data_IF_921086911139
#
_entry.id   IF_921086911139
#
_cell.length_a   1.000
_cell.length_b   1.000
_cell.length_c   1.000
_cell.angle_alpha   90.00
_cell.angle_beta   90.00
_cell.angle_gamma   90.00
#
_symmetry.space_group_name_H-M   'P 1'
#
loop_
_entity.id
_entity.type
_entity.pdbx_description
1 polymer ?
#
# COMPACT_ATOMS: atom_id res chain seq x y z
N UNK A 1 42.48 -17.37 -47.49
CA UNK A 1 43.32 -16.75 -46.43
C UNK A 1 43.85 -15.77 -46.54
N UNK A 2 43.29 -14.23 -45.47
CA UNK A 2 43.99 -13.11 -46.18
C UNK A 2 44.11 -12.77 -44.63
N UNK A 3 45.50 -11.82 -44.93
CA UNK A 3 46.15 -11.15 -43.63
C UNK A 3 47.52 -10.91 -44.11
N UNK A 4 48.16 -9.86 -43.97
CA UNK A 4 48.09 -8.24 -43.06
C UNK A 4 48.32 -7.55 -43.84
N UNK A 5 47.76 -6.33 -43.21
CA UNK A 5 48.52 -4.98 -43.56
C UNK A 5 48.03 -4.56 -42.12
N UNK A 6 48.93 -4.21 -41.21
CA UNK A 6 48.71 -3.19 -40.12
C UNK A 6 50.14 -2.18 -40.27
N UNK A 7 49.72 -0.79 -41.06
CA UNK A 7 50.89 -0.12 -39.95
C UNK A 7 50.04 1.43 -39.75
N UNK A 8 50.24 2.02 -38.93
CA UNK A 8 49.25 2.89 -38.28
C UNK A 8 49.98 4.31 -38.56
N UNK A 9 49.32 5.50 -37.93
CA UNK A 9 49.17 6.47 -37.26
C UNK A 9 49.29 8.28 -38.58
N UNK A 10 48.35 9.04 -38.18
CA UNK A 10 48.50 9.92 -37.71
C UNK A 10 47.07 11.11 -37.37
N UNK A 11 47.11 11.04 -36.35
CA UNK A 11 46.09 12.66 -35.97
C UNK A 11 44.95 13.34 -36.15
N UNK A 12 44.51 13.77 -35.39
CA UNK A 12 43.68 14.90 -35.06
C UNK A 12 42.24 14.50 -34.26
N UNK A 13 42.47 15.96 -33.20
CA UNK A 13 41.62 15.73 -32.24
C UNK A 13 40.50 16.09 -32.24
N UNK A 14 39.35 15.52 -31.89
CA UNK A 14 37.73 15.55 -31.09
C UNK A 14 37.80 16.36 -29.98
N UNK A 15 37.63 17.72 -29.38
CA UNK A 15 37.41 18.20 -28.72
C UNK A 15 35.58 18.06 -29.00
N UNK A 16 34.83 17.61 -29.04
CA UNK A 16 33.51 17.93 -28.87
C UNK A 16 33.02 18.93 -27.87
N UNK A 17 33.32 20.20 -27.83
CA UNK A 17 32.00 21.11 -27.52
C UNK A 17 30.66 20.30 -27.69
N UNK A 18 30.08 20.31 -26.54
CA UNK A 18 28.87 20.01 -26.36
C UNK A 18 27.73 21.03 -26.67
N UNK A 19 27.67 21.24 -27.67
CA UNK A 19 26.45 22.07 -27.93
C UNK A 19 24.98 21.61 -27.65
N UNK A 20 24.70 22.93 -26.78
CA UNK A 20 23.57 22.53 -26.14
C UNK A 20 22.23 22.55 -26.56
N UNK A 21 22.23 21.52 -27.44
CA UNK A 21 20.87 20.98 -28.15
C UNK A 21 19.52 21.87 -27.85
N UNK A 22 19.05 23.29 -28.05
CA UNK A 22 17.49 23.42 -27.72
C UNK A 22 16.91 22.15 -27.72
N UNK A 23 16.24 21.44 -27.21
CA UNK A 23 14.87 20.51 -27.52
C UNK A 23 13.58 21.64 -28.04
N UNK A 24 13.86 21.97 -29.01
CA UNK A 24 12.39 22.52 -29.23
C UNK A 24 11.26 21.59 -29.85
N UNK A 25 10.42 21.41 -28.43
CA UNK A 25 9.52 20.25 -28.83
C UNK A 25 8.06 21.03 -28.76
N UNK A 26 7.30 20.83 -30.41
CA UNK A 26 6.03 21.19 -30.34
C UNK A 26 5.01 20.69 -29.53
N UNK A 27 4.63 20.58 -28.54
CA UNK A 27 4.17 19.63 -28.08
C UNK A 27 2.78 19.67 -28.73
N UNK A 28 1.98 20.36 -29.34
CA UNK A 28 0.33 19.56 -30.32
C UNK A 28 0.54 18.76 -31.29
N UNK A 29 1.99 19.29 -31.91
CA UNK A 29 2.59 18.26 -33.04
C UNK A 29 3.24 17.31 -32.39
N UNK A 30 4.31 16.96 -31.77
CA UNK A 30 4.99 15.94 -31.26
C UNK A 30 4.26 14.62 -31.21
N UNK A 31 4.87 13.44 -31.77
CA UNK A 31 4.06 12.14 -31.53
C UNK A 31 4.42 12.29 -30.02
N UNK A 32 3.97 10.61 -29.76
CA UNK A 32 4.40 10.18 -28.52
C UNK A 32 5.45 9.62 -28.84
N UNK A 33 6.45 8.72 -29.07
CA UNK A 33 7.65 8.51 -29.56
C UNK A 33 8.80 9.80 -29.10
N UNK A 34 8.33 10.74 -29.58
CA UNK A 34 9.14 12.21 -29.66
C UNK A 34 9.06 13.09 -28.04
N UNK A 35 7.92 12.59 -27.63
CA UNK A 35 7.61 13.38 -26.18
C UNK A 35 7.79 12.36 -25.33
N UNK A 36 8.32 10.64 -25.40
CA UNK A 36 8.91 9.86 -24.48
C UNK A 36 10.00 10.32 -24.94
N UNK A 37 10.92 10.42 -26.11
CA UNK A 37 12.03 10.68 -25.98
C UNK A 37 13.02 12.08 -25.61
N UNK A 38 12.20 12.71 -25.87
CA UNK A 38 11.93 14.45 -24.71
C UNK A 38 12.42 14.08 -23.50
N UNK A 39 10.98 13.40 -22.87
CA UNK A 39 11.38 13.64 -21.41
C UNK A 39 12.15 12.78 -20.51
N UNK A 40 12.83 11.58 -21.30
CA UNK A 40 14.21 11.01 -21.11
C UNK A 40 15.86 11.73 -21.32
N UNK A 41 15.32 12.73 -22.62
CA UNK A 41 16.26 13.63 -22.46
C UNK A 41 16.89 14.20 -20.79
N UNK A 42 15.61 14.63 -20.99
CA UNK A 42 15.39 15.95 -19.72
C UNK A 42 15.63 15.00 -18.40
N UNK A 43 15.26 14.36 -18.13
CA UNK A 43 15.21 13.46 -17.15
C UNK A 43 17.20 13.40 -16.75
N UNK A 44 17.44 12.70 -17.63
CA UNK A 44 19.12 12.53 -17.94
C UNK A 44 19.88 13.87 -17.31
N UNK A 45 18.65 14.86 -18.01
CA UNK A 45 20.29 16.26 -17.91
C UNK A 45 19.86 16.42 -16.50
N UNK A 46 18.54 16.07 -16.10
CA UNK A 46 18.51 16.89 -14.45
C UNK A 46 19.13 15.76 -13.93
N UNK A 47 19.21 14.21 -13.97
CA UNK A 47 20.14 13.60 -13.33
C UNK A 47 21.63 13.50 -12.94
N UNK A 48 21.80 14.03 -13.92
CA UNK A 48 23.50 14.39 -14.16
C UNK A 48 23.99 15.92 -13.38
N UNK A 49 23.41 16.98 -13.02
CA UNK A 49 23.12 17.95 -12.42
C UNK A 49 23.23 17.77 -10.98
N UNK A 50 24.18 19.35 -10.59
CA UNK A 50 24.75 18.99 -8.91
C UNK A 50 23.53 19.71 -8.51
N UNK A 51 22.99 18.64 -6.97
CA UNK A 51 21.74 19.67 -6.32
C UNK A 51 22.18 20.48 -5.67
N UNK A 52 21.43 21.53 -5.90
CA UNK A 52 21.53 22.92 -5.37
C UNK A 52 22.38 23.54 -3.94
N UNK A 53 22.52 24.59 -3.51
CA UNK A 53 23.11 24.16 -1.99
C UNK A 53 22.11 24.91 -0.94
N UNK A 54 20.83 25.42 -2.19
CA UNK A 54 19.95 26.11 -0.88
C UNK A 54 19.33 24.48 -0.10
N UNK A 55 18.78 24.58 0.42
CA UNK A 55 17.90 23.50 1.33
C UNK A 55 16.27 23.67 1.04
N UNK A 56 15.56 25.23 0.18
CA UNK A 56 14.59 25.71 0.45
C UNK A 56 14.01 25.50 -1.41
N UNK A 57 15.24 25.86 -1.98
CA UNK A 57 15.22 25.34 -3.33
C UNK A 57 15.47 24.16 -3.60
N UNK A 58 15.88 23.50 -2.95
CA UNK A 58 15.91 21.26 -3.13
C UNK A 58 14.40 21.06 -2.68
N UNK A 59 13.49 21.69 -1.80
CA UNK A 59 12.36 21.10 -1.85
C UNK A 59 11.48 21.24 -2.17
N UNK A 60 11.35 22.96 -3.14
CA UNK A 60 10.45 23.26 -4.06
C UNK A 60 10.72 22.36 -5.63
N UNK A 61 12.04 22.05 -5.84
CA UNK A 61 12.57 21.41 -6.89
C UNK A 61 12.25 19.61 -7.14
N UNK A 62 12.23 18.80 -5.77
CA UNK A 62 11.36 18.01 -5.21
C UNK A 62 10.32 17.52 -5.58
N UNK A 63 9.10 18.83 -4.89
CA UNK A 63 8.30 18.56 -5.16
C UNK A 63 7.68 18.64 -6.87
N UNK A 64 7.99 19.75 -7.53
CA UNK A 64 8.00 19.56 -8.98
C UNK A 64 8.52 18.29 -9.42
N UNK A 65 9.74 17.88 -9.41
CA UNK A 65 10.13 16.56 -9.81
C UNK A 65 9.20 15.45 -9.47
N UNK A 66 8.49 15.22 -8.45
CA UNK A 66 7.86 14.16 -7.78
C UNK A 66 6.44 14.63 -8.87
N UNK A 67 5.87 15.73 -8.82
CA UNK A 67 4.74 15.83 -9.66
C UNK A 67 4.71 15.48 -11.27
N UNK A 68 6.14 15.60 -11.95
CA UNK A 68 6.10 15.33 -13.04
C UNK A 68 6.14 14.07 -13.14
N UNK A 69 7.18 13.31 -12.22
CA UNK A 69 6.94 11.87 -12.03
C UNK A 69 5.55 11.11 -12.35
N UNK A 70 4.60 11.62 -11.21
CA UNK A 70 3.16 11.25 -11.12
C UNK A 70 2.67 11.06 -12.64
N UNK A 71 3.38 12.24 -13.13
CA UNK A 71 2.38 12.56 -14.81
C UNK A 71 2.53 11.39 -15.88
N UNK A 72 4.05 11.16 -15.80
CA UNK A 72 5.03 9.92 -16.52
C UNK A 72 4.22 8.67 -16.12
N UNK A 73 3.80 8.40 -14.55
CA UNK A 73 3.24 7.32 -13.76
C UNK A 73 1.87 7.07 -14.89
N UNK A 74 1.47 7.85 -14.71
CA UNK A 74 0.02 8.21 -15.47
C UNK A 74 -0.01 8.06 -16.78
N UNK A 75 0.73 8.29 -17.58
CA UNK A 75 1.45 7.79 -19.05
C UNK A 75 1.60 6.45 -18.93
N UNK A 76 2.68 5.74 -18.35
CA UNK A 76 2.90 4.42 -18.28
C UNK A 76 1.92 3.84 -17.66
N UNK A 77 0.59 4.03 -16.84
CA UNK A 77 -0.23 3.03 -16.61
C UNK A 77 -0.80 2.90 -17.87
N UNK A 78 -1.68 3.82 -18.76
CA UNK A 78 -1.85 3.97 -20.38
C UNK A 78 -1.58 2.77 -21.17
N UNK A 79 0.14 2.90 -21.11
CA UNK A 79 1.10 1.53 -22.24
C UNK A 79 0.87 0.71 -21.85
N UNK A 80 0.94 0.61 -20.27
CA UNK A 80 1.17 -1.02 -19.76
C UNK A 80 -0.43 -1.44 -19.83
N UNK A 81 -1.48 -0.87 -19.62
CA UNK A 81 -2.48 -1.17 -19.77
C UNK A 81 -3.03 -1.72 -21.54
N UNK A 82 -2.26 -1.09 -22.26
CA UNK A 82 -2.93 -1.56 -23.80
C UNK A 82 -1.95 -2.93 -23.63
N UNK A 83 -0.68 -3.10 -23.59
CA UNK A 83 0.66 -4.35 -23.73
C UNK A 83 -0.50 -5.56 -22.84
N UNK A 84 -0.64 -4.84 -21.83
CA UNK A 84 -1.82 -6.12 -20.91
C UNK A 84 -2.77 -6.40 -21.60
N UNK A 85 -3.75 -5.58 -22.14
CA UNK A 85 -5.26 -5.84 -22.87
C UNK A 85 -4.95 -6.46 -24.09
N UNK A 86 -3.44 -6.50 -24.83
CA UNK A 86 -3.20 -7.06 -25.83
C UNK A 86 -2.30 -8.38 -25.62
N UNK A 87 -2.31 -8.40 -24.64
CA UNK A 87 -1.07 -9.63 -23.92
C UNK A 87 0.26 -9.85 -25.32
N UNK A 88 0.82 -8.65 -25.76
CA UNK A 88 1.82 -8.73 -26.71
C UNK A 88 2.95 -9.39 -25.68
N UNK A 89 3.28 -9.17 -24.51
CA UNK A 89 4.71 -9.69 -23.90
C UNK A 89 4.34 -11.04 -24.37
N UNK A 90 3.64 -11.86 -24.23
CA UNK A 90 3.87 -13.28 -24.60
C UNK A 90 4.67 -13.68 -25.95
N UNK A 91 4.03 -12.67 -27.33
CA UNK A 91 4.79 -12.43 -28.30
C UNK A 91 6.72 -12.32 -28.10
N UNK A 92 6.53 -11.69 -27.00
CA UNK A 92 7.95 -11.43 -26.90
C UNK A 92 9.01 -12.81 -26.05
N UNK A 93 7.92 -13.81 -25.67
CA UNK A 93 8.90 -14.93 -24.54
C UNK A 93 8.29 -14.03 -23.09
N UNK A 94 7.77 -13.28 -22.50
CA UNK A 94 7.15 -13.36 -21.19
C UNK A 94 5.85 -14.08 -20.64
N UNK A 95 6.00 -14.71 -19.82
CA UNK A 95 4.87 -15.30 -19.36
C UNK A 95 3.50 -14.59 -18.70
N UNK A 96 3.72 -13.66 -18.52
CA UNK A 96 2.81 -12.06 -17.85
C UNK A 96 3.70 -11.21 -18.25
N UNK A 97 2.30 -9.92 -18.57
CA UNK A 97 3.05 -8.25 -18.19
C UNK A 97 3.77 -8.43 -16.64
N UNK A 98 3.33 -8.98 -15.74
CA UNK A 98 3.92 -8.86 -14.76
C UNK A 98 5.35 -9.43 -14.48
N UNK A 99 5.84 -10.43 -15.46
CA UNK A 99 6.88 -10.97 -15.68
C UNK A 99 7.80 -9.95 -16.54
N UNK A 100 7.59 -9.19 -17.00
CA UNK A 100 7.43 -8.51 -18.60
C UNK A 100 7.61 -7.07 -17.72
N UNK A 101 7.63 -7.20 -16.55
CA UNK A 101 7.91 -5.52 -15.92
C UNK A 101 8.73 -5.44 -15.15
N UNK A 102 8.79 -7.35 -14.81
CA UNK A 102 9.75 -7.08 -13.36
C UNK A 102 11.21 -7.74 -14.36
N UNK A 103 11.00 -8.15 -15.43
CA UNK A 103 12.19 -8.76 -16.19
C UNK A 103 13.17 -7.52 -16.96
N UNK A 104 12.13 -6.93 -17.64
CA UNK A 104 12.51 -5.26 -18.73
C UNK A 104 12.82 -4.20 -18.20
N UNK A 105 11.89 -4.02 -17.00
CA UNK A 105 11.71 -2.66 -16.30
C UNK A 105 12.53 -2.68 -15.02
N UNK A 106 13.11 -3.73 -14.78
CA UNK A 106 13.47 -4.24 -13.04
C UNK A 106 12.79 -4.10 -11.86
N UNK A 107 11.54 -3.73 -12.28
CA UNK A 107 10.58 -3.58 -11.01
C UNK A 107 10.66 -5.25 -9.73
N UNK A 108 10.62 -4.60 -8.39
CA UNK A 108 10.47 -5.74 -7.61
C UNK A 108 8.69 -6.30 -7.96
N UNK A 109 8.65 -6.74 -7.11
CA UNK A 109 7.19 -7.98 -6.98
C UNK A 109 6.17 -6.85 -6.84
N UNK A 110 5.89 -6.48 -5.83
CA UNK A 110 5.32 -5.16 -5.23
C UNK A 110 4.84 -4.21 -6.15
N UNK A 111 6.15 -3.72 -6.50
CA UNK A 111 5.59 -2.54 -7.51
C UNK A 111 5.00 -3.63 -8.98
N UNK A 112 6.01 -4.15 -9.44
CA UNK A 112 5.38 -5.01 -10.81
C UNK A 112 3.33 -5.22 -10.47
N UNK A 113 3.50 -5.57 -9.13
CA UNK A 113 1.78 -6.27 -8.95
C UNK A 113 1.20 -4.55 -9.07
N UNK A 114 1.99 -3.60 -8.14
CA UNK A 114 1.01 -2.76 -8.14
C UNK A 114 0.68 -1.73 -9.66
N UNK A 115 1.22 -1.92 -10.26
CA UNK A 115 1.61 -0.95 -11.53
C UNK A 115 0.59 -1.79 -12.50
N UNK A 116 0.40 -2.89 -12.68
CA UNK A 116 -0.21 -3.93 -13.63
C UNK A 116 -1.56 -3.47 -12.59
N UNK A 117 -2.45 -3.86 -11.50
CA UNK A 117 -3.30 -3.28 -10.81
C UNK A 117 -3.93 -1.97 -11.44
N UNK A 118 -2.64 -0.77 -11.42
CA UNK A 118 -2.98 1.00 -11.42
C UNK A 118 -3.55 0.56 -13.52
N UNK A 119 -2.45 -0.32 -14.06
CA UNK A 119 -3.24 -0.30 -15.73
C UNK A 119 -4.23 -0.93 -15.46
N UNK A 120 -4.57 -1.77 -15.12
CA UNK A 120 -6.03 -2.62 -15.23
C UNK A 120 -6.92 -2.05 -14.87
N UNK A 121 -7.38 -1.44 -13.73
CA UNK A 121 -8.11 -0.56 -13.45
C UNK A 121 -8.41 0.89 -13.21
N UNK A 122 -7.51 1.01 -14.48
CA UNK A 122 -7.93 3.24 -15.02
C UNK A 122 -9.45 2.95 -15.39
N UNK A 123 -9.89 1.91 -16.67
CA UNK A 123 -11.09 2.46 -17.09
C UNK A 123 -12.24 2.47 -16.27
N UNK A 124 -12.22 1.61 -14.98
CA UNK A 124 -13.18 1.16 -14.10
C UNK A 124 -13.34 2.92 -13.25
N UNK A 125 -12.07 3.50 -12.96
CA UNK A 125 -11.96 4.48 -12.49
C UNK A 125 -11.61 5.92 -13.37
N UNK A 126 -12.90 6.50 -14.44
CA UNK A 126 -12.18 7.55 -15.01
C UNK A 126 -12.35 9.04 -13.99
N UNK A 127 -12.64 9.22 -13.20
CA UNK A 127 -12.51 10.61 -12.48
C UNK A 127 -11.08 9.83 -11.75
N UNK A 128 -10.73 9.40 -11.13
CA UNK A 128 -9.42 9.21 -10.20
C UNK A 128 -8.45 9.44 -11.23
N UNK A 129 -8.60 8.61 -12.61
CA UNK A 129 -7.65 8.71 -13.73
C UNK A 129 -7.21 10.22 -14.69
N UNK A 130 -8.76 11.13 -14.44
CA UNK A 130 -8.40 11.98 -15.24
C UNK A 130 -8.01 12.69 -13.85
N UNK A 131 -8.18 12.82 -12.78
CA UNK A 131 -7.24 13.61 -11.54
C UNK A 131 -5.93 13.22 -11.96
N UNK A 132 -5.61 12.30 -12.06
CA UNK A 132 -4.08 11.70 -12.00
C UNK A 132 -3.08 12.63 -13.62
N UNK A 133 -3.97 12.56 -14.33
CA UNK A 133 -3.37 12.64 -15.37
C UNK A 133 -3.31 14.49 -15.70
N UNK A 134 -4.43 15.28 -15.19
CA UNK A 134 -4.13 16.16 -14.60
C UNK A 134 -3.21 16.86 -13.77
N UNK A 135 -2.70 15.82 -13.19
CA UNK A 135 -1.29 16.45 -11.66
C UNK A 135 -2.17 16.69 -10.59
N UNK A 136 -3.50 16.64 -10.61
CA UNK A 136 -4.44 16.71 -9.18
C UNK A 136 -4.67 15.43 -8.60
N UNK A 137 -3.69 14.84 -8.55
CA UNK A 137 -3.66 13.20 -7.33
C UNK A 137 -2.24 12.50 -8.15
N UNK A 138 -1.71 12.09 -6.99
CA UNK A 138 -0.21 11.97 -6.92
C UNK A 138 -0.89 10.09 -7.06
N UNK A 139 0.81 9.49 -7.63
CA UNK A 139 0.28 7.97 -7.91
C UNK A 139 0.47 6.92 -7.17
N UNK A 140 0.75 7.77 -5.47
CA UNK A 140 0.39 6.98 -4.34
C UNK A 140 -1.13 6.91 -4.03
N UNK A 141 -1.83 8.00 -4.32
CA UNK A 141 -3.37 8.16 -4.08
C UNK A 141 -4.01 6.75 -5.23
N UNK A 142 -3.54 7.61 -6.16
CA UNK A 142 -3.51 6.87 -7.69
C UNK A 142 -3.53 4.90 -7.14
N UNK A 143 -2.71 4.49 -7.04
CA UNK A 143 -2.37 3.13 -6.73
C UNK A 143 -3.35 2.37 -5.20
N UNK A 144 -3.69 3.24 -4.47
CA UNK A 144 -4.10 2.80 -3.57
C UNK A 144 -6.30 2.79 -3.81
N UNK A 145 -6.26 4.18 -4.72
CA UNK A 145 -7.71 3.87 -4.94
C UNK A 145 -7.99 2.71 -5.83
N UNK A 146 -6.93 1.83 -6.79
CA UNK A 146 -7.17 1.28 -7.90
C UNK A 146 -6.50 -0.10 -6.98
N UNK A 147 -6.36 -0.34 -5.56
CA UNK A 147 -5.76 -1.62 -5.34
C UNK A 147 -7.64 -1.98 -4.32
N UNK A 148 -8.14 -1.02 -3.97
CA UNK A 148 -9.66 -0.97 -3.14
C UNK A 148 -10.38 -1.38 -4.12
N UNK A 149 -10.47 -1.23 -5.08
CA UNK A 149 -11.58 -1.63 -6.21
C UNK A 149 -11.24 -3.18 -6.80
N UNK A 150 -9.94 -4.04 -6.78
CA UNK A 150 -9.58 -4.73 -7.73
C UNK A 150 -10.61 -6.30 -7.38
N UNK A 151 -11.14 -6.07 -6.16
CA UNK A 151 -11.96 -6.70 -5.83
C UNK A 151 -13.91 -6.65 -5.76
N UNK A 152 -13.81 -5.10 -6.45
CA UNK A 152 -15.67 -4.51 -6.77
C UNK A 152 -16.02 -5.20 -8.19
N UNK A 153 -16.86 -5.55 -7.74
CA UNK A 153 -18.01 -5.44 -9.28
C UNK A 153 -18.09 -3.80 -9.98
N UNK A 154 -18.43 -4.06 -10.78
CA UNK A 154 -18.59 -2.94 -11.82
C UNK A 154 -19.21 -2.15 -11.43
N UNK A 155 -20.65 -2.33 -10.27
CA UNK A 155 -21.96 -1.77 -10.41
C UNK A 155 -21.26 -0.43 -8.39
N UNK A 156 -19.95 -1.57 -8.07
CA UNK A 156 -19.56 -0.94 -6.35
C UNK A 156 -18.49 -0.03 -6.98
N UNK A 157 -17.66 0.04 -8.13
CA UNK A 157 -16.66 0.58 -8.86
C UNK A 157 -16.73 2.08 -8.23
N UNK A 158 -17.81 2.42 -9.06
CA UNK A 158 -18.36 4.04 -9.21
C UNK A 158 -18.33 4.57 -7.70
N UNK A 159 -19.07 3.54 -6.99
CA UNK A 159 -18.92 4.53 -5.35
C UNK A 159 -18.29 4.51 -4.49
N UNK A 160 -17.10 3.43 -4.48
CA UNK A 160 -15.86 3.10 -4.06
C UNK A 160 -15.36 4.66 -4.17
N UNK A 161 -15.11 5.04 -6.06
CA UNK A 161 -14.24 5.66 -6.29
C UNK A 161 -14.23 7.06 -5.83
N UNK A 162 -15.76 7.42 -5.69
CA UNK A 162 -16.43 8.75 -4.79
C UNK A 162 -16.12 8.90 -3.61
N UNK A 163 -15.97 7.59 -2.81
CA UNK A 163 -15.97 7.83 -1.54
C UNK A 163 -14.32 7.89 -1.65
N UNK A 164 -13.99 7.26 -2.07
CA UNK A 164 -12.09 7.29 -1.18
C UNK A 164 -11.41 8.61 -2.06
N UNK A 165 -11.94 9.17 -3.67
CA UNK A 165 -11.26 10.31 -3.45
C UNK A 165 -12.08 11.43 -2.76
N UNK A 166 -13.30 11.62 -2.34
CA UNK A 166 -13.87 12.59 -1.58
C UNK A 166 -12.81 12.48 0.08
N UNK A 167 -11.85 11.16 0.31
CA UNK A 167 -11.23 11.28 1.42
C UNK A 167 -10.14 11.83 1.28
N UNK A 168 -9.64 11.94 -0.43
CA UNK A 168 -8.48 12.62 -0.81
C UNK A 168 -8.96 14.03 -0.20
N UNK A 169 -10.10 14.60 -1.03
CA UNK A 169 -10.49 15.64 -0.88
C UNK A 169 -10.64 16.25 0.43
N UNK A 170 -10.82 15.92 1.37
CA UNK A 170 -10.72 15.96 2.66
C UNK A 170 -9.31 15.88 3.27
N UNK A 171 -8.30 15.76 2.74
CA UNK A 171 -6.59 16.02 3.18
C UNK A 171 -6.10 14.34 3.96
N UNK A 172 -6.94 13.79 3.47
CA UNK A 172 -6.73 11.65 4.35
C UNK A 172 -5.35 11.43 3.26
N UNK A 173 -4.39 10.86 4.31
CA UNK A 173 -3.05 10.39 4.06
C UNK A 173 -3.51 9.39 2.69
N UNK A 174 -2.66 9.02 2.04
CA UNK A 174 -2.74 7.74 1.29
C UNK A 174 -2.64 6.27 1.83
N UNK A 175 -2.20 6.33 3.15
CA UNK A 175 -2.11 5.25 4.03
C UNK A 175 -3.63 5.00 4.83
N UNK A 176 -4.14 6.57 5.44
CA UNK A 176 -5.16 5.93 5.61
C UNK A 176 -6.59 5.90 4.58
N UNK A 177 -6.62 6.24 2.96
CA UNK A 177 -6.99 5.88 2.00
C UNK A 177 -7.28 4.52 1.93
N UNK A 178 -6.07 3.74 2.13
CA UNK A 178 -5.81 2.84 1.88
C UNK A 178 -5.71 1.50 2.94
N UNK A 179 -5.88 2.23 3.89
CA UNK A 179 -6.59 1.67 5.38
C UNK A 179 -8.38 0.90 5.23
N UNK A 180 -8.65 2.67 4.69
CA UNK A 180 -10.30 2.43 4.50
C UNK A 180 -10.62 1.81 3.49
N UNK A 181 -9.68 2.03 2.52
CA UNK A 181 -10.01 1.08 0.74
C UNK A 181 -9.84 -0.62 1.03
N UNK A 182 -9.38 -1.26 2.24
CA UNK A 182 -9.79 -2.90 2.64
C UNK A 182 -10.84 -2.79 3.13
N UNK A 183 -11.45 -2.34 3.64
CA UNK A 183 -12.91 -2.32 4.31
C UNK A 183 -14.52 -1.81 3.14
N UNK A 184 -13.41 -1.08 1.96
CA UNK A 184 -14.59 -0.46 1.62
C UNK A 184 -15.81 -0.97 0.39
N UNK A 185 -15.75 -2.72 0.82
CA UNK A 185 -16.73 -3.40 0.11
C UNK A 185 -17.95 -3.42 1.23
N UNK A 186 -17.53 -3.47 2.73
CA UNK A 186 -18.17 -3.76 4.04
C UNK A 186 -18.95 -2.32 4.29
N UNK A 187 -18.14 -1.42 3.93
CA UNK A 187 -18.48 0.08 3.84
C UNK A 187 -19.71 0.36 2.87
N UNK A 188 -19.31 0.30 1.50
CA UNK A 188 -20.82 0.49 0.87
C UNK A 188 -21.95 -0.75 0.77
N UNK A 189 -21.63 -1.98 1.53
CA UNK A 189 -22.89 -2.19 1.93
C UNK A 189 -23.54 -2.56 2.85
N UNK A 190 -23.13 -1.35 3.99
CA UNK A 190 -23.43 -1.02 4.79
C UNK A 190 -24.18 0.08 4.61
N UNK A 191 -23.58 1.45 3.77
CA UNK A 191 -24.39 2.10 3.55
C UNK A 191 -25.56 2.10 2.51
N UNK A 192 -25.95 0.94 1.79
CA UNK A 192 -26.76 1.14 1.19
C UNK A 192 -28.17 -0.42 1.23
N UNK A 193 -27.59 -0.53 3.02
CA UNK A 193 -28.41 -1.56 3.63
C UNK A 193 -28.39 -3.15 3.12
N UNK A 194 -27.03 -3.33 1.97
CA UNK A 194 -26.94 -4.36 1.44
C UNK A 194 -25.74 -5.16 2.33
N UNK A 195 -25.86 -4.94 3.71
CA UNK A 195 -24.91 -6.09 4.66
C UNK A 195 -25.56 -7.27 4.25
N UNK A 196 -24.52 -7.86 3.17
CA UNK A 196 -24.12 -9.46 3.10
C UNK A 196 -23.64 -9.92 4.64
N UNK A 197 -23.78 -10.71 5.53
CA UNK A 197 -23.19 -11.64 6.14
C UNK A 197 -22.12 -12.06 5.51
N UNK A 198 -20.90 -11.61 5.81
CA UNK A 198 -20.15 -12.27 5.60
C UNK A 198 -20.25 -14.43 5.24
N UNK A 199 -19.52 -14.68 3.73
CA UNK A 199 -20.08 -15.96 3.68
C UNK A 199 -19.87 -17.22 4.77
N UNK A 200 -18.78 -16.85 5.55
CA UNK A 200 -18.73 -17.61 6.74
C UNK A 200 -19.85 -17.77 7.92
N UNK A 201 -20.53 -16.50 7.94
CA UNK A 201 -22.43 -16.80 7.99
C UNK A 201 -22.82 -17.68 7.51
N UNK A 202 -22.90 -18.52 6.70
CA UNK A 202 -23.18 -19.37 6.13
C UNK A 202 -23.46 -21.06 7.72
N UNK A 203 -22.76 -20.93 8.51
CA UNK A 203 -22.72 -21.50 9.73
C UNK A 203 -23.93 -21.07 10.78
N UNK A 204 -25.11 -20.28 10.16
CA UNK A 204 -25.41 -19.26 11.14
C UNK A 204 -25.47 -18.72 12.05
N UNK A 205 -25.88 -17.74 12.83
CA UNK A 205 -25.67 -16.73 13.62
C UNK A 205 -25.97 -17.34 15.58
N UNK A 206 -26.33 -18.48 15.49
CA UNK A 206 -26.09 -19.11 16.76
C UNK A 206 -24.62 -19.64 16.85
N UNK A 207 -24.03 -19.96 15.93
CA UNK A 207 -22.77 -20.92 16.63
C UNK A 207 -21.14 -19.98 16.13
N UNK A 208 -20.52 -20.38 17.23
CA UNK A 208 -19.16 -18.84 16.98
C UNK A 208 -18.40 -20.30 16.43
N UNK A 209 -17.18 -19.67 15.75
CA UNK A 209 -16.68 -20.61 15.04
C UNK A 209 -15.07 -19.89 15.05
N UNK A 210 -13.83 -20.45 14.67
CA UNK A 210 -12.81 -20.24 14.91
C UNK A 210 -12.00 -20.72 13.73
N UNK A 211 -11.52 -20.39 13.00
CA UNK A 211 -10.27 -21.07 11.81
C UNK A 211 -8.76 -20.67 11.95
N UNK A 212 -8.14 -21.49 11.98
CA UNK A 212 -6.30 -21.22 12.16
C UNK A 212 -5.53 -21.89 11.27
N UNK A 213 -5.35 -21.14 9.96
CA UNK A 213 -4.16 -21.48 8.80
C UNK A 213 -2.49 -21.44 9.71
N UNK A 214 -2.02 -22.00 9.15
CA UNK A 214 -0.37 -21.94 9.84
C UNK A 214 0.38 -20.88 8.43
N UNK A 215 0.82 -20.36 9.11
CA UNK A 215 2.36 -19.71 8.46
C UNK A 215 3.38 -20.20 8.13
N UNK A 216 3.75 -19.38 7.04
CA UNK A 216 5.41 -20.35 6.75
C UNK A 216 6.21 -20.50 7.55
N UNK A 217 6.74 -19.35 8.96
CA UNK A 217 7.19 -19.34 9.90
C UNK A 217 7.06 -19.85 11.14
N UNK A 218 6.03 -21.08 10.99
CA UNK A 218 5.84 -22.07 12.01
C UNK A 218 4.38 -21.12 12.84
N UNK A 219 4.02 -19.85 12.75
CA UNK A 219 2.77 -18.77 13.73
C UNK A 219 1.32 -19.41 12.93
N UNK A 220 0.29 -19.45 13.16
CA UNK A 220 -0.85 -19.61 13.08
C UNK A 220 -1.38 -18.15 12.70
N UNK A 221 -1.97 -17.67 11.93
CA UNK A 221 -3.42 -16.80 11.69
C UNK A 221 -4.72 -17.46 12.37
N UNK A 222 -5.12 -16.52 13.03
CA UNK A 222 -6.62 -17.37 13.36
C UNK A 222 -8.07 -16.07 13.45
N UNK A 223 -8.76 -16.61 13.05
CA UNK A 223 -9.76 -15.87 12.61
C UNK A 223 -11.10 -16.55 12.86
N UNK A 224 -12.28 -15.73 13.32
CA UNK A 224 -13.27 -16.66 13.90
C UNK A 224 -14.38 -15.36 14.20
N UNK A 225 -15.90 -15.46 14.39
CA UNK A 225 -16.68 -15.02 14.64
C UNK A 225 -17.47 -15.43 15.60
N UNK A 226 -17.65 -14.83 17.23
CA UNK A 226 -18.56 -15.07 18.03
C UNK A 226 -19.99 -14.64 18.09
N UNK A 227 -20.61 -15.67 18.79
CA UNK A 227 -22.05 -14.97 18.89
C UNK A 227 -22.17 -14.10 20.12
N UNK A 228 -23.59 -13.47 20.79
CA UNK A 228 -23.17 -12.56 21.63
C UNK A 228 -22.80 -12.86 22.89
N UNK A 229 -23.16 -14.11 23.12
CA UNK A 229 -22.99 -15.03 24.72
C UNK A 229 -21.09 -15.22 24.62
N UNK A 230 -20.74 -15.98 23.69
CA UNK A 230 -19.36 -15.96 23.81
C UNK A 230 -18.48 -15.03 23.60
N UNK A 231 -18.99 -13.83 22.64
CA UNK A 231 -18.15 -12.84 22.49
C UNK A 231 -17.85 -12.39 23.95
N UNK A 232 -19.30 -12.12 25.10
CA UNK A 232 -19.60 -11.29 26.04
C UNK A 232 -18.51 -12.48 27.43
N UNK A 233 -18.48 -14.03 26.98
CA UNK A 233 -17.40 -14.76 27.80
C UNK A 233 -15.60 -14.51 27.31
N UNK A 234 -15.82 -13.67 25.91
CA UNK A 234 -14.17 -14.29 25.16
C UNK A 234 -14.01 -12.00 26.09
N UNK A 235 -14.98 -11.31 25.79
CA UNK A 235 -14.73 -9.55 26.38
C UNK A 235 -14.32 -10.02 27.96
N UNK A 236 -15.57 -10.88 28.90
CA UNK A 236 -15.08 -11.03 29.92
C UNK A 236 -13.99 -11.94 30.84
N UNK A 237 -13.37 -12.46 29.88
CA UNK A 237 -12.01 -13.34 29.79
C UNK A 237 -10.71 -12.82 29.88
N UNK A 238 -10.85 -11.88 28.33
CA UNK A 238 -9.68 -11.39 28.32
C UNK A 238 -9.86 -9.74 28.43
N UNK A 239 -10.76 -9.39 28.73
CA UNK A 239 -10.52 -7.50 28.25
C UNK A 239 -9.70 -7.30 30.02
N UNK A 240 -9.80 -7.88 30.94
CA UNK A 240 -9.09 -7.79 32.38
C UNK A 240 -7.71 -7.85 32.18
N UNK A 241 -7.29 -8.95 31.46
CA UNK A 241 -6.07 -9.18 31.18
C UNK A 241 -5.27 -8.38 29.87
N UNK A 242 -6.04 -7.93 29.22
CA UNK A 242 -5.30 -6.96 28.46
C UNK A 242 -5.30 -5.55 27.89
N UNK A 243 -5.38 -5.11 29.51
CA UNK A 243 -5.02 -4.31 30.05
C UNK A 243 -3.32 -3.54 30.25
N UNK A 244 -3.30 -2.60 30.11
CA UNK A 244 -2.22 -2.33 30.06
C UNK A 244 -1.01 -2.18 31.05
N UNK A 245 0.05 -3.29 31.44
CA UNK A 245 0.50 -3.51 32.50
C UNK A 245 1.59 -2.43 33.00
N UNK A 246 0.86 -1.45 33.56
CA UNK A 246 1.69 -0.28 34.37
C UNK A 246 2.19 0.65 33.04
N UNK A 247 2.85 2.25 33.34
CA UNK A 247 2.96 3.01 32.27
C UNK A 247 4.46 2.73 31.25
N UNK A 248 4.84 1.30 31.29
CA UNK A 248 6.11 1.08 30.67
C UNK A 248 5.85 0.35 29.27
N UNK A 249 4.33 -0.38 29.56
CA UNK A 249 3.62 -1.42 28.84
C UNK A 249 3.30 -0.47 27.23
N UNK A 250 4.04 -0.78 26.39
CA UNK A 250 4.46 -0.17 25.15
C UNK A 250 3.42 -1.09 23.89
N UNK A 251 3.22 -1.98 24.54
CA UNK A 251 2.12 -3.13 23.45
C UNK A 251 0.80 -2.24 23.02
N UNK A 252 0.61 -2.84 21.71
CA UNK A 252 -0.44 -2.46 21.43
C UNK A 252 -1.83 -3.20 21.73
N UNK A 253 -2.89 -3.19 21.52
CA UNK A 253 -3.91 -3.34 22.34
C UNK A 253 -4.02 -5.34 21.89
N UNK A 254 -3.76 -5.42 20.24
CA UNK A 254 -4.06 -6.92 19.64
C UNK A 254 -2.73 -7.93 19.96
N UNK A 255 -1.81 -6.90 20.68
CA UNK A 255 -0.52 -7.72 21.45
C UNK A 255 -0.74 -8.40 22.87
N UNK A 256 -1.51 -7.30 23.06
CA UNK A 256 -1.94 -7.33 24.57
C UNK A 256 -3.16 -8.42 25.05
N UNK A 257 -4.41 -8.58 23.67
CA UNK A 257 -5.13 -9.02 23.47
C UNK A 257 -4.42 -10.92 22.99
N UNK A 258 -3.18 -10.77 22.49
CA UNK A 258 -2.91 -12.09 21.83
C UNK A 258 -2.27 -12.98 23.09
N UNK A 259 -1.33 -11.95 23.72
CA UNK A 259 -0.83 -12.40 25.41
C UNK A 259 -1.81 -12.93 26.19
N UNK A 260 -2.88 -11.77 26.41
CA UNK A 260 -4.06 -12.34 27.31
C UNK A 260 -4.41 -13.97 27.03
N UNK A 261 -4.95 -13.96 25.16
CA UNK A 261 -5.03 -15.17 25.13
C UNK A 261 -4.45 -16.59 25.60
N UNK A 262 -3.01 -16.33 25.17
CA UNK A 262 -2.03 -17.38 25.06
C UNK A 262 -2.04 -17.42 26.85
N UNK A 263 -1.61 -16.66 27.82
CA UNK A 263 -1.97 -16.50 29.49
C UNK A 263 -3.24 -17.51 29.45
N UNK A 264 -4.56 -17.44 28.92
CA UNK A 264 -5.70 -18.42 29.70
C UNK A 264 -5.22 -19.76 29.14
N UNK A 265 -5.00 -19.95 27.42
CA UNK A 265 -4.85 -21.39 26.98
C UNK A 265 -3.94 -22.18 27.44
N UNK A 266 -2.63 -21.57 28.40
CA UNK A 266 -1.83 -21.86 29.22
C UNK A 266 -2.28 -22.19 30.44
N UNK A 267 -3.67 -21.53 31.14
CA UNK A 267 -3.57 -21.94 31.79
C UNK A 267 -2.95 -20.71 33.04
N UNK A 268 -2.19 -20.02 32.83
CA UNK A 268 -1.90 -18.97 33.95
C UNK A 268 -2.77 -18.17 34.39
N UNK A 269 -3.76 -17.90 33.96
CA UNK A 269 -4.61 -16.87 34.90
C UNK A 269 -5.53 -17.95 36.20
N UNK A 270 -5.18 -19.24 36.13
CA UNK A 270 -5.78 -20.14 37.33
C UNK A 270 -4.73 -19.89 38.54
N UNK A 271 -3.47 -19.90 38.46
CA UNK A 271 -2.70 -20.00 39.44
C UNK A 271 -2.32 -18.64 40.18
N UNK A 272 -2.99 -17.63 39.75
CA UNK A 272 -2.85 -16.14 41.20
C UNK A 272 -3.39 -16.60 42.40
N UNK A 273 -2.20 -16.69 43.15
CA UNK A 273 -2.40 -17.43 44.66
C UNK A 273 -2.43 -15.97 45.41
N UNK A 274 -3.58 -15.05 45.68
CA UNK A 274 -3.52 -14.04 46.69
C UNK A 274 -3.73 -14.24 47.89
N UNK A 275 -2.41 -13.93 48.76
CA UNK A 275 -1.86 -14.07 49.76
C UNK A 275 -2.34 -12.21 50.46
N UNK A 276 -3.42 -12.66 51.07
CA UNK A 276 -3.98 -11.10 51.66
C UNK A 276 -3.69 -11.55 53.14
N UNK A 277 -3.00 -10.30 53.45
CA UNK A 277 -2.21 -10.47 54.65
C UNK A 277 -3.24 -8.84 56.16
N UNK A 278 -4.19 -9.51 56.53
CA UNK A 278 -4.88 -8.43 57.37
C UNK A 278 -3.97 -8.52 58.64
N UNK A 279 -4.03 -7.12 59.07
CA UNK A 279 -3.79 -6.98 60.66
C UNK A 279 -4.77 -7.43 61.06
N UNK A 280 -5.39 -7.79 61.92
CA UNK A 280 -6.00 -7.80 63.19
C UNK A 280 -6.61 -6.71 63.45
N UNK A 281 -5.65 -5.80 63.88
CA UNK A 281 -5.56 -4.37 65.30
C UNK A 281 -6.50 -3.40 64.16
N UNK A 282 -5.93 -3.55 62.69
CA UNK A 282 -6.58 -2.21 61.56
C UNK A 282 -8.13 -2.80 61.12
N UNK A 283 -8.17 -4.37 61.82
CA UNK A 283 -9.43 -4.15 61.34
C UNK A 283 -10.69 -4.60 62.68
N UNK A 284 -10.50 -4.58 63.52
CA UNK A 284 -10.68 -4.19 65.05
C UNK A 284 -10.86 -2.96 65.91
N UNK A 285 -9.92 -2.05 64.77
CA UNK A 285 -10.07 -0.51 65.60
C UNK A 285 -9.17 -0.34 66.48
N UNK A 286 -8.04 -1.35 66.49
CA UNK A 286 -6.56 -0.95 67.38
C UNK A 286 -6.59 0.38 67.33
N UNK A 287 -5.95 0.40 68.68
CA UNK A 287 -5.80 2.31 69.46
C UNK A 287 -5.49 3.10 68.44
N UNK A 288 -6.00 4.12 68.16
CA UNK A 288 -5.10 5.67 67.55
C UNK A 288 -3.87 5.89 68.33
N UNK A 289 -2.94 5.83 67.44
CA UNK A 289 -1.62 6.51 68.38
C UNK A 289 -2.01 7.87 67.97
N UNK A 290 -1.23 8.81 69.57
CA UNK A 290 -1.01 10.03 70.12
C UNK A 290 0.73 10.32 69.51
#
# INVERSE_FOLDING_TARGET
>A
MVEFRLESTSQRPFGYHRSMSSIPVDLDAASTIELVNAASAIAAELASRTAPDSPAACLELAEGLAAATDLQEAALAGYVGVVDGAREVQRWGFPSTRSWLRSRLGMRESRAKERLTLARQRHRLPEMTGRWAAGELSAGYAATIADAVTRLDDTDCPVAENILLGMVDQGFSAGKVASFGKRIREVIAERDGREQAPDDVARGYERSWIDSTRSLDGGRYIKGWLNAEDAAIWDGTLGPLAKPAGTDDRRDLTERTAAALTSVLSGGHKATKVTVICDLDTLTGGTTPA
#
